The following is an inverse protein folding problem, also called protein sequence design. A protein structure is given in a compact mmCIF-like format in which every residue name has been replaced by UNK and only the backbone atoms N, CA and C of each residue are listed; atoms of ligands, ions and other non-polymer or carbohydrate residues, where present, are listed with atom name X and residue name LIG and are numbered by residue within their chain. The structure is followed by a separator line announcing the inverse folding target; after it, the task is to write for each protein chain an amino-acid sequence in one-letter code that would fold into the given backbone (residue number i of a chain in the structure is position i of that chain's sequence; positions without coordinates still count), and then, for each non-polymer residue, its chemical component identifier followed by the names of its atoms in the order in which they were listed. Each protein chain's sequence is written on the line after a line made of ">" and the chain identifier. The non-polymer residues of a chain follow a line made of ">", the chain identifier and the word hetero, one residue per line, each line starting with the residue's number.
data_IF_509896477306
#
_entry.id   IF_509896477306
#
_cell.length_a   1.000
_cell.length_b   1.000
_cell.length_c   1.000
_cell.angle_alpha   90.00
_cell.angle_beta   90.00
_cell.angle_gamma   90.00
#
_symmetry.space_group_name_H-M   'P 1'
#
loop_
_entity.id
_entity.type
_entity.pdbx_description
1 polymer ?
#
# COMPACT_ATOMS: atom_id res chain seq x y z
N UNK A 1 40.89 -13.99 25.13
CA UNK A 1 40.16 -13.14 23.91
C UNK A 1 39.19 -14.06 22.73
N UNK A 2 37.90 -14.30 23.16
CA UNK A 2 37.48 -15.36 22.47
C UNK A 2 36.38 -14.99 21.58
N UNK A 3 36.25 -14.82 20.08
CA UNK A 3 35.48 -14.32 19.32
C UNK A 3 34.01 -15.54 19.39
N UNK A 4 32.94 -14.91 19.71
CA UNK A 4 31.42 -15.87 19.83
C UNK A 4 31.43 -15.64 18.00
N UNK A 5 30.49 -16.75 17.53
CA UNK A 5 30.08 -17.33 16.64
C UNK A 5 28.80 -16.04 16.10
N UNK A 6 28.49 -15.46 14.69
CA UNK A 6 27.62 -14.88 14.72
C UNK A 6 26.23 -16.34 13.98
N UNK A 7 25.32 -16.35 15.13
CA UNK A 7 24.04 -17.51 14.70
C UNK A 7 23.10 -17.04 12.90
N UNK A 8 23.40 -17.30 11.94
CA UNK A 8 22.66 -16.77 11.21
C UNK A 8 21.48 -17.79 11.09
N UNK A 9 20.68 -17.26 12.29
CA UNK A 9 19.01 -18.53 11.52
C UNK A 9 18.62 -17.70 10.56
N UNK A 10 18.75 -18.42 9.55
CA UNK A 10 17.49 -18.89 8.49
C UNK A 10 16.34 -18.85 8.58
N UNK A 11 15.30 -18.39 8.82
CA UNK A 11 13.80 -18.69 8.84
C UNK A 11 13.62 -19.09 7.57
N UNK A 12 13.59 -20.27 7.89
CA UNK A 12 12.86 -21.34 6.70
C UNK A 12 11.14 -21.21 6.86
N UNK A 13 10.86 -20.55 5.73
CA UNK A 13 9.48 -20.23 5.74
C UNK A 13 8.87 -21.83 5.38
N UNK A 14 7.89 -22.26 6.57
CA UNK A 14 7.02 -23.82 6.48
C UNK A 14 6.28 -23.54 5.41
N UNK A 15 6.64 -24.83 4.17
CA UNK A 15 5.91 -25.13 3.71
C UNK A 15 4.20 -25.32 3.56
N UNK A 16 3.90 -25.15 4.66
CA UNK A 16 2.43 -25.04 5.32
C UNK A 16 1.45 -23.94 4.72
N UNK A 17 1.89 -23.42 4.51
CA UNK A 17 0.96 -21.79 4.03
C UNK A 17 0.58 -21.92 2.74
N UNK A 18 1.10 -22.51 2.00
CA UNK A 18 0.46 -22.89 0.25
C UNK A 18 -0.74 -24.03 -0.10
N UNK A 19 -1.23 -24.34 1.04
CA UNK A 19 -2.34 -25.51 0.75
C UNK A 19 -3.92 -24.93 0.81
N UNK A 20 -4.43 -23.93 1.56
CA UNK A 20 -5.06 -22.91 1.81
C UNK A 20 -5.81 -22.28 0.80
N UNK A 21 -4.98 -21.39 -0.21
CA UNK A 21 -5.57 -20.35 -1.40
C UNK A 21 -5.66 -21.50 -2.36
N UNK A 22 -7.22 -21.43 -2.85
CA UNK A 22 -7.30 -22.25 -4.79
C UNK A 22 -6.34 -21.27 -5.46
N UNK A 23 -5.82 -22.41 -6.81
CA UNK A 23 -4.71 -21.82 -7.35
C UNK A 23 -5.02 -20.63 -8.06
N UNK A 24 -4.67 -19.44 -7.50
CA UNK A 24 -4.61 -18.43 -8.29
C UNK A 24 -3.84 -18.23 -9.24
N UNK A 25 -4.54 -17.98 -10.48
CA UNK A 25 -3.88 -17.99 -11.49
C UNK A 25 -2.04 -17.18 -11.45
N UNK A 26 -0.89 -18.06 -11.38
CA UNK A 26 0.47 -17.58 -11.58
C UNK A 26 0.28 -16.05 -12.37
N UNK A 27 -0.60 -14.86 -12.88
CA UNK A 27 -0.54 -13.87 -13.29
C UNK A 27 -0.29 -12.53 -12.46
N UNK A 28 -0.23 -12.96 -11.53
CA UNK A 28 0.72 -11.51 -10.48
C UNK A 28 1.64 -12.35 -10.43
N UNK A 29 2.29 -12.62 -11.09
CA UNK A 29 3.64 -13.16 -11.58
C UNK A 29 4.52 -12.19 -11.47
N UNK A 30 5.52 -11.80 -11.14
CA UNK A 30 6.84 -10.99 -11.32
C UNK A 30 6.92 -10.24 -12.21
N UNK A 31 6.30 -10.30 -13.29
CA UNK A 31 6.66 -10.08 -14.95
C UNK A 31 5.76 -8.69 -15.25
N UNK A 32 4.39 -8.91 -14.11
CA UNK A 32 3.23 -7.74 -14.13
C UNK A 32 3.65 -6.45 -13.13
N UNK A 33 4.26 -7.10 -12.36
CA UNK A 33 4.59 -5.69 -11.15
C UNK A 33 5.68 -5.00 -11.60
N UNK A 34 5.75 -3.91 -11.32
CA UNK A 34 7.07 -2.96 -11.64
C UNK A 34 7.18 -2.67 -10.22
N UNK A 35 8.42 -2.74 -9.45
CA UNK A 35 9.25 -1.99 -8.69
C UNK A 35 9.66 -0.65 -8.34
N UNK A 36 8.97 -0.14 -7.34
CA UNK A 36 9.06 1.41 -7.34
C UNK A 36 10.58 1.01 -6.61
N UNK A 37 11.64 2.00 -7.04
CA UNK A 37 12.70 2.34 -6.45
C UNK A 37 13.16 3.95 -6.56
N UNK A 38 14.19 4.01 -5.45
CA UNK A 38 14.71 5.49 -5.70
C UNK A 38 15.60 5.61 -6.13
N UNK A 39 15.34 6.79 -6.52
CA UNK A 39 16.64 7.25 -7.60
C UNK A 39 16.46 8.91 -8.51
N UNK A 40 17.12 8.86 -8.90
CA UNK A 40 17.06 10.53 -9.96
C UNK A 40 15.61 10.54 -10.89
N UNK A 41 15.14 11.39 -10.89
CA UNK A 41 14.06 11.88 -11.36
C UNK A 41 12.87 11.12 -10.70
N UNK A 42 12.77 10.48 -9.52
CA UNK A 42 11.43 9.62 -8.60
C UNK A 42 11.53 10.59 -7.31
N UNK A 43 10.52 10.67 -7.06
CA UNK A 43 9.60 11.81 -5.42
C UNK A 43 10.07 11.11 -4.50
N UNK A 44 11.12 11.24 -3.87
CA UNK A 44 11.34 10.80 -2.11
C UNK A 44 10.75 10.49 -1.77
N UNK A 45 8.62 11.11 -1.23
CA UNK A 45 8.29 10.81 -0.67
C UNK A 45 7.28 9.53 -1.17
N UNK A 46 6.98 9.93 -2.31
CA UNK A 46 5.53 8.62 -2.91
C UNK A 46 6.04 8.36 -3.74
N UNK A 47 7.10 8.35 -4.34
CA UNK A 47 7.78 7.58 -5.57
C UNK A 47 7.38 8.14 -7.00
N UNK A 48 6.70 9.13 -7.11
CA UNK A 48 5.97 8.95 -8.41
C UNK A 48 7.45 9.80 -9.37
N UNK A 49 7.41 9.46 -10.62
CA UNK A 49 8.39 9.63 -11.74
C UNK A 49 8.20 10.96 -11.81
N UNK A 50 9.08 12.23 -11.79
CA UNK A 50 9.01 13.46 -11.97
C UNK A 50 10.52 14.19 -12.94
N UNK A 51 10.62 15.37 -13.80
CA UNK A 51 11.28 15.80 -14.24
C UNK A 51 12.81 16.32 -13.43
N UNK A 52 12.70 16.39 -12.27
CA UNK A 52 13.14 16.92 -11.21
C UNK A 52 13.69 16.10 -9.98
N UNK A 53 15.16 16.54 -9.52
CA UNK A 53 14.94 16.30 -7.88
C UNK A 53 13.99 16.58 -6.97
N UNK A 54 13.81 15.64 -6.11
CA UNK A 54 13.28 15.78 -4.93
C UNK A 54 11.72 15.36 -4.43
N UNK A 55 11.25 15.93 -4.35
CA UNK A 55 9.72 15.92 -4.19
C UNK A 55 8.66 16.05 -5.94
N UNK A 56 7.75 15.33 -5.99
CA UNK A 56 6.92 15.39 -7.12
C UNK A 56 5.68 16.99 -6.62
N UNK A 57 5.11 17.69 -7.46
CA UNK A 57 4.21 18.80 -7.43
C UNK A 57 3.41 18.58 -5.95
N UNK A 58 2.47 17.30 -6.27
CA UNK A 58 1.70 16.95 -4.92
C UNK A 58 2.02 16.96 -3.90
N UNK A 59 3.65 15.84 -4.30
CA UNK A 59 4.23 16.06 -2.50
C UNK A 59 4.99 17.27 -1.43
N UNK A 60 5.57 18.17 -2.46
CA UNK A 60 5.35 19.57 -2.37
C UNK A 60 4.75 21.11 -1.86
N UNK A 61 3.36 20.25 -2.35
CA UNK A 61 2.28 21.42 -2.42
C UNK A 61 1.38 20.26 -1.48
N UNK A 62 1.26 19.54 -1.18
CA UNK A 62 0.43 18.73 -0.25
C UNK A 62 0.82 18.34 1.05
N UNK A 63 -0.16 18.45 1.90
CA UNK A 63 -0.12 17.60 3.36
C UNK A 63 0.49 16.12 3.35
N UNK A 64 1.76 16.44 4.13
CA UNK A 64 1.88 15.17 4.77
C UNK A 64 1.97 14.74 6.26
N UNK A 65 1.45 13.70 6.48
CA UNK A 65 1.00 13.16 7.08
C UNK A 65 1.17 12.05 7.45
N UNK A 66 1.54 11.29 6.94
CA UNK A 66 2.21 9.80 6.69
C UNK A 66 3.86 9.97 7.05
N UNK A 67 4.64 9.21 8.16
CA UNK A 67 5.27 9.07 8.46
C UNK A 67 6.33 8.47 7.23
N UNK A 68 5.70 7.59 6.74
CA UNK A 68 6.01 7.09 5.27
C UNK A 68 5.03 6.45 4.56
N UNK A 69 5.58 6.37 2.67
CA UNK A 69 4.57 5.56 2.16
C UNK A 69 5.66 4.59 1.32
N UNK A 70 4.80 3.09 0.88
CA UNK A 70 5.66 2.11 0.56
C UNK A 70 4.45 1.67 -0.67
N UNK A 71 4.61 2.19 -2.12
CA UNK A 71 4.04 1.43 -2.73
C UNK A 71 4.36 0.11 -3.24
N UNK A 72 3.71 -1.45 -3.58
CA UNK A 72 4.30 -2.57 -3.55
C UNK A 72 4.62 -2.77 -5.17
N UNK A 73 4.28 -1.63 -6.15
CA UNK A 73 3.99 -1.62 -7.37
C UNK A 73 3.59 -0.30 -8.23
N UNK A 74 4.39 -0.28 -9.43
CA UNK A 74 3.63 0.93 -10.14
C UNK A 74 3.03 0.31 -10.87
N UNK A 75 1.29 1.13 -10.67
CA UNK A 75 0.09 0.55 -11.91
C UNK A 75 0.16 1.77 -12.85
N UNK A 76 0.01 1.35 -14.20
CA UNK A 76 0.01 2.08 -15.39
C UNK A 76 -1.62 1.86 -15.66
N UNK A 77 -2.31 3.08 -16.27
CA UNK A 77 -3.07 3.27 -16.96
C UNK A 77 -3.19 2.31 -18.04
N UNK A 78 -4.41 1.34 -17.82
CA UNK A 78 -4.94 0.54 -19.22
C UNK A 78 -3.89 -1.09 -19.30
N UNK A 79 -2.72 -0.87 -18.00
CA UNK A 79 -1.97 -2.31 -17.84
C UNK A 79 -2.75 -3.23 -17.17
N UNK A 80 -1.87 -4.48 -16.58
CA UNK A 80 -2.46 -5.13 -15.65
C UNK A 80 -3.20 -5.38 -14.46
N UNK A 81 -2.28 -4.56 -13.52
CA UNK A 81 -2.05 -4.24 -12.52
C UNK A 81 -3.29 -3.25 -12.34
N UNK A 82 -3.37 -2.30 -13.20
CA UNK A 82 -4.08 -1.50 -13.35
C UNK A 82 -5.95 -1.94 -13.28
N UNK A 83 -5.90 -2.58 -13.97
CA UNK A 83 -7.16 -3.59 -14.95
C UNK A 83 -7.84 -4.30 -13.78
N UNK A 84 -6.62 -4.83 -12.92
CA UNK A 84 -6.59 -6.07 -11.64
C UNK A 84 -7.93 -5.08 -10.84
N UNK A 85 -6.81 -3.84 -10.48
CA UNK A 85 -7.28 -2.78 -9.60
C UNK A 85 -8.95 -1.95 -9.68
N UNK A 86 -9.07 -2.01 -11.01
CA UNK A 86 -10.36 -1.12 -11.31
C UNK A 86 -11.74 -2.78 -11.32
N UNK A 87 -11.04 -3.91 -11.97
CA UNK A 87 -11.62 -5.08 -11.57
C UNK A 87 -12.42 -5.46 -10.57
N UNK A 88 -11.25 -5.74 -9.38
CA UNK A 88 -12.20 -5.73 -8.21
C UNK A 88 -13.01 -5.32 -7.38
N UNK A 89 -13.26 -3.49 -8.06
CA UNK A 89 -13.96 -2.78 -7.33
C UNK A 89 -15.15 -2.74 -8.12
N UNK A 90 -15.91 -3.52 -8.88
CA UNK A 90 -16.83 -4.01 -10.05
C UNK A 90 -17.72 -4.59 -9.46
N UNK A 91 -19.12 -4.97 -8.36
CA UNK A 91 -19.28 -5.60 -8.00
C UNK A 91 -20.31 -7.05 -9.14
N UNK A 92 -20.60 -6.24 -10.07
CA UNK A 92 -21.28 -7.39 -11.26
C UNK A 92 -20.19 -7.80 -12.42
N UNK A 93 -19.06 -7.70 -12.21
CA UNK A 93 -18.34 -8.60 -12.62
C UNK A 93 -17.42 -9.73 -12.61
N UNK A 94 -17.78 -10.80 -13.60
CA UNK A 94 -17.74 -12.15 -13.08
C UNK A 94 -16.43 -12.69 -12.96
N UNK A 95 -15.04 -11.85 -13.10
CA UNK A 95 -13.51 -11.94 -12.37
C UNK A 95 -13.24 -11.15 -11.48
N UNK A 96 -14.30 -10.53 -10.79
CA UNK A 96 -14.10 -10.02 -9.49
C UNK A 96 -13.28 -11.10 -8.07
N UNK A 97 -13.72 -12.03 -8.38
CA UNK A 97 -12.73 -13.11 -7.10
C UNK A 97 -12.14 -13.31 -7.18
N UNK A 98 -11.49 -13.65 -9.29
CA UNK A 98 -10.10 -14.12 -9.33
C UNK A 98 -9.13 -12.51 -8.99
N UNK A 99 -9.39 -11.54 -9.51
CA UNK A 99 -8.95 -10.17 -9.00
C UNK A 99 -8.35 -9.63 -6.89
N UNK A 100 -9.72 -10.19 -6.60
CA UNK A 100 -9.93 -9.93 -5.45
C UNK A 100 -8.52 -11.01 -4.73
N UNK A 101 -8.74 -12.56 -5.00
CA UNK A 101 -7.91 -13.10 -4.40
C UNK A 101 -6.29 -12.70 -5.03
N UNK A 102 -6.20 -12.28 -6.44
CA UNK A 102 -4.49 -11.74 -6.61
C UNK A 102 -4.42 -10.45 -5.76
N UNK A 103 -5.09 -9.76 -5.81
CA UNK A 103 -4.78 -8.63 -4.65
C UNK A 103 -4.71 -9.15 -3.02
N UNK A 104 -5.81 -9.99 -2.70
CA UNK A 104 -4.76 -10.40 -1.49
C UNK A 104 -3.65 -11.18 -1.49
N UNK A 105 -3.37 -12.21 -2.47
CA UNK A 105 -2.14 -12.99 -2.71
C UNK A 105 -0.84 -11.82 -2.47
N UNK A 106 -1.32 -10.28 -3.45
CA UNK A 106 0.13 -9.36 -3.44
C UNK A 106 0.27 -8.75 -2.06
N UNK A 107 -0.55 -8.60 -1.29
CA UNK A 107 -0.83 -7.91 0.19
C UNK A 107 -0.63 -8.75 1.32
N UNK A 108 -0.50 -9.85 1.16
CA UNK A 108 0.12 -11.27 1.74
C UNK A 108 1.65 -11.11 1.95
N UNK A 109 1.64 -11.42 0.46
CA UNK A 109 3.12 -11.69 0.30
C UNK A 109 4.21 -10.40 0.49
N UNK A 110 3.37 -9.42 0.02
CA UNK A 110 4.64 -8.18 0.36
C UNK A 110 4.44 -7.98 1.79
N UNK A 111 3.64 -8.08 2.70
CA UNK A 111 3.29 -7.63 4.09
C UNK A 111 4.25 -8.74 4.77
N UNK A 112 4.26 -10.04 4.68
CA UNK A 112 4.95 -10.92 5.11
C UNK A 112 5.96 -10.67 5.25
N UNK A 113 6.86 -10.06 4.42
CA UNK A 113 8.43 -10.09 3.79
C UNK A 113 8.51 -8.21 4.98
N UNK A 114 7.89 -7.69 4.16
CA UNK A 114 8.01 -6.39 4.30
C UNK A 114 7.30 -5.00 5.32
N UNK A 115 6.51 -5.92 6.70
CA UNK A 115 6.07 -5.05 7.17
C UNK A 115 6.99 -4.17 8.42
N UNK A 116 8.03 -5.10 8.45
CA UNK A 116 9.02 -4.99 9.71
C UNK A 116 10.02 -4.01 8.74
N UNK A 117 10.28 -3.55 7.37
CA UNK A 117 10.90 -2.77 7.02
C UNK A 117 9.96 -1.36 6.96
N UNK A 118 9.28 -1.51 7.24
CA UNK A 118 8.21 0.06 7.20
C UNK A 118 7.93 0.92 8.41
N UNK A 119 8.00 -0.58 9.75
CA UNK A 119 7.70 -0.36 10.75
C UNK A 119 9.18 0.37 11.53
N UNK A 120 10.46 -0.07 10.88
CA UNK A 120 11.79 0.23 10.94
C UNK A 120 12.20 1.53 10.77
N UNK A 121 11.73 1.65 9.33
CA UNK A 121 11.34 3.27 8.80
C UNK A 121 10.91 4.30 9.65
N UNK A 122 10.09 3.91 10.46
CA UNK A 122 9.39 4.92 11.21
C UNK A 122 9.77 4.72 12.40
N UNK A 123 10.68 3.99 13.17
CA UNK A 123 11.07 3.69 14.18
C UNK A 123 10.54 2.94 15.08
N UNK A 124 9.66 2.01 14.66
CA UNK A 124 8.90 0.74 15.78
C UNK A 124 9.71 -0.26 15.72
N UNK A 125 10.16 -0.62 16.84
CA UNK A 125 11.02 -2.11 16.93
C UNK A 125 10.03 -3.28 16.95
N UNK A 126 8.86 -3.23 16.92
CA UNK A 126 7.67 -4.20 15.96
C UNK A 126 6.94 -3.88 15.23
N UNK A 127 6.18 -4.46 14.62
CA UNK A 127 5.28 -4.15 13.72
C UNK A 127 4.04 -2.65 14.07
N UNK A 128 3.22 -2.38 13.39
CA UNK A 128 2.01 -1.84 13.93
C UNK A 128 0.92 -2.42 14.56
N UNK A 129 0.55 -1.80 16.05
CA UNK A 129 -0.65 -2.15 16.77
C UNK A 129 -1.49 -2.53 16.02
N UNK A 130 -2.37 -1.59 14.95
CA UNK A 130 -3.28 -1.46 14.12
C UNK A 130 -3.30 -1.48 12.47
N UNK A 131 -3.90 -1.91 12.12
CA UNK A 131 -4.09 -2.18 10.42
C UNK A 131 -5.20 -1.21 10.18
N UNK A 132 -5.24 -0.98 9.15
CA UNK A 132 -6.55 -0.41 8.57
C UNK A 132 -6.90 -0.24 7.16
N UNK A 133 -7.80 0.65 6.56
CA UNK A 133 -8.01 0.87 4.82
C UNK A 133 -8.40 2.04 4.80
N UNK A 134 -8.25 2.87 3.69
CA UNK A 134 -8.84 4.00 3.40
C UNK A 134 -10.19 4.22 2.76
N UNK A 135 -11.34 4.43 3.78
CA UNK A 135 -12.54 4.66 3.16
C UNK A 135 -12.97 5.07 1.69
N UNK A 136 -13.86 4.10 1.06
CA UNK A 136 -13.68 4.26 -0.31
C UNK A 136 -14.67 5.81 -0.46
N UNK A 137 -14.55 6.29 -1.25
CA UNK A 137 -15.07 7.94 -1.64
C UNK A 137 -16.57 7.61 -2.07
N UNK A 138 -16.84 6.38 -2.97
CA UNK A 138 -18.81 5.86 -3.07
C UNK A 138 -19.11 5.26 -1.56
N UNK A 139 -20.25 5.69 -0.96
CA UNK A 139 -20.78 5.40 0.31
C UNK A 139 -21.06 3.87 -0.06
N UNK A 140 -21.79 3.68 -1.29
CA UNK A 140 -22.18 2.31 -1.27
C UNK A 140 -21.44 1.50 -1.16
N UNK A 141 -20.66 1.53 -2.59
CA UNK A 141 -18.88 1.08 -2.28
C UNK A 141 -18.33 0.80 -0.97
N UNK A 142 -17.89 1.66 -0.13
CA UNK A 142 -18.00 1.37 1.20
C UNK A 142 -18.10 0.64 2.48
N UNK A 143 -19.77 0.31 1.99
CA UNK A 143 -21.03 -0.82 2.76
C UNK A 143 -19.52 -1.82 2.56
N UNK A 144 -19.40 -2.35 1.37
CA UNK A 144 -18.47 -3.61 0.75
C UNK A 144 -17.42 -3.84 0.34
N UNK A 145 -16.80 -2.95 1.26
CA UNK A 145 -15.16 -2.38 0.27
C UNK A 145 -14.33 -3.59 0.16
N UNK A 146 -14.40 -4.20 -0.91
CA UNK A 146 -13.46 -5.17 -1.28
C UNK A 146 -12.02 -5.20 -0.34
N UNK A 147 -11.62 -4.17 -0.39
CA UNK A 147 -10.06 -3.88 0.53
C UNK A 147 -10.02 -3.86 1.40
N UNK A 148 -11.26 -4.04 2.49
CA UNK A 148 -11.32 -4.45 3.65
C UNK A 148 -11.77 -6.05 3.78
N UNK A 149 -12.13 -7.05 2.71
CA UNK A 149 -12.03 -8.08 2.77
C UNK A 149 -10.72 -8.62 2.63
N UNK A 150 -10.06 -8.46 1.68
CA UNK A 150 -8.77 -8.46 1.42
C UNK A 150 -7.89 -8.44 3.15
N UNK A 151 -7.62 -7.09 3.60
CA UNK A 151 -6.90 -7.16 4.65
C UNK A 151 -7.27 -7.53 5.89
N UNK A 152 -9.35 -7.23 5.95
CA UNK A 152 -9.28 -7.45 7.53
C UNK A 152 -10.13 -9.21 7.09
N UNK A 153 -9.82 -10.04 6.31
CA UNK A 153 -10.72 -11.61 6.43
C UNK A 153 -9.36 -12.34 5.49
N UNK A 154 -9.06 -12.32 4.69
CA UNK A 154 -8.27 -12.52 3.88
C UNK A 154 -6.58 -13.05 3.84
N UNK A 155 -5.91 -11.76 4.37
CA UNK A 155 -5.07 -11.90 4.53
C UNK A 155 -4.48 -12.16 6.19
N UNK A 156 -3.67 -13.34 6.06
CA UNK A 156 -3.35 -13.84 7.37
C UNK A 156 -2.45 -12.97 8.64
N UNK A 157 -1.66 -12.10 7.69
CA UNK A 157 -0.62 -11.19 8.71
C UNK A 157 -1.60 -9.88 8.66
N UNK A 158 -2.68 -9.73 8.12
CA UNK A 158 -2.98 -8.35 8.62
C UNK A 158 -4.28 -8.93 9.09
N UNK A 159 -5.43 -9.97 9.13
CA UNK A 159 -6.54 -10.09 9.68
C UNK A 159 -6.47 -9.72 11.41
N UNK A 160 -5.38 -10.48 11.80
CA UNK A 160 -5.67 -10.56 13.92
C UNK A 160 -5.34 -8.85 13.99
N UNK A 161 -5.12 -8.06 13.49
CA UNK A 161 -4.84 -6.35 13.75
C UNK A 161 -5.45 -5.48 13.12
N UNK A 162 -6.26 -5.77 12.01
CA UNK A 162 -7.22 -5.31 11.09
C UNK A 162 -8.05 -4.78 12.01
N UNK A 163 -8.23 -3.49 11.70
CA UNK A 163 -9.68 -2.54 12.89
C UNK A 163 -10.41 -1.53 11.74
N UNK A 164 -11.70 -1.39 11.47
CA UNK A 164 -12.06 -0.48 10.89
C UNK A 164 -12.11 0.92 11.58
N UNK A 165 -10.92 1.62 11.52
CA UNK A 165 -10.52 2.54 12.34
C UNK A 165 -11.39 4.13 11.76
N UNK A 166 -12.17 3.92 10.65
CA UNK A 166 -12.49 5.13 9.90
C UNK A 166 -13.66 4.92 9.20
N UNK A 167 -14.66 5.85 9.55
CA UNK A 167 -15.63 5.78 8.25
C UNK A 167 -15.40 7.23 7.79
N UNK A 168 -16.56 7.17 6.08
CA UNK A 168 -16.54 8.65 5.69
C UNK A 168 -17.41 9.28 6.76
N UNK A 169 -17.34 10.14 6.68
CA UNK A 169 -17.94 11.54 7.29
C UNK A 169 -18.85 12.20 6.13
N UNK A 170 -20.12 12.75 6.60
CA UNK A 170 -20.82 13.95 6.15
C UNK A 170 -20.43 15.23 5.05
N UNK A 171 -18.94 14.83 5.55
CA UNK A 171 -18.22 16.04 4.47
C UNK A 171 -18.20 16.27 3.13
N UNK A 172 -18.23 17.17 2.30
CA UNK A 172 -18.33 17.19 1.03
C UNK A 172 -16.55 17.47 1.01
N UNK A 173 -16.26 16.04 0.13
CA UNK A 173 -14.93 16.09 -0.01
C UNK A 173 -13.97 16.70 -1.75
N UNK A 174 -13.51 17.49 -1.60
CA UNK A 174 -13.01 18.36 -2.90
C UNK A 174 -12.13 16.64 -3.29
N UNK A 175 -11.92 16.52 -4.47
CA UNK A 175 -11.37 15.34 -5.01
C UNK A 175 -9.31 15.97 -5.10
N UNK A 176 -9.01 14.77 -4.66
CA UNK A 176 -7.79 15.21 -4.75
C UNK A 176 -7.10 16.33 -3.90
N UNK A 177 -7.58 16.96 -3.03
CA UNK A 177 -7.54 17.81 -1.84
C UNK A 177 -7.01 17.02 -0.55
N UNK A 178 -5.92 17.48 0.33
CA UNK A 178 -5.98 17.14 1.65
C UNK A 178 -7.32 17.57 2.73
N UNK A 179 -8.17 16.88 3.46
CA UNK A 179 -9.11 17.04 4.23
C UNK A 179 -9.13 15.79 5.11
N UNK A 180 -8.92 16.32 6.38
CA UNK A 180 -9.16 14.86 7.31
C UNK A 180 -10.65 14.74 7.65
N UNK A 181 -11.10 15.99 7.66
CA UNK A 181 -12.61 15.79 8.06
C UNK A 181 -13.61 15.00 7.03
N UNK A 182 -13.27 14.30 5.83
CA UNK A 182 -13.65 13.58 5.04
C UNK A 182 -13.24 12.09 6.14
N UNK A 183 -12.73 11.81 6.63
CA UNK A 183 -13.28 10.72 7.63
C UNK A 183 -13.41 10.93 9.01
N UNK A 184 -14.70 10.31 9.40
CA UNK A 184 -14.74 10.04 11.18
C UNK A 184 -13.80 8.58 11.76
N UNK A 185 -13.01 9.21 12.55
CA UNK A 185 -12.64 8.06 13.35
C UNK A 185 -13.52 7.18 14.64
N UNK A 186 -13.80 5.90 14.36
CA UNK A 186 -14.43 5.11 14.95
C UNK A 186 -14.07 4.82 16.51
N UNK A 187 -13.16 5.16 16.70
CA UNK A 187 -12.80 5.18 18.64
C UNK A 187 -11.51 6.28 18.24
N UNK A 188 -11.33 6.63 19.73
CA UNK A 188 -10.04 7.51 20.13
C UNK A 188 -9.06 6.40 20.22
N UNK A 189 -7.51 6.60 19.63
CA UNK A 189 -6.12 5.92 20.06
C UNK A 189 -6.03 6.00 20.84
N UNK A 190 -5.42 5.28 21.27
CA UNK A 190 -4.44 5.23 23.25
C UNK A 190 -2.84 5.34 22.70
N UNK A 191 -2.61 6.08 21.62
CA UNK A 191 -1.19 6.08 20.81
C UNK A 191 -0.63 5.30 20.03
N UNK A 192 -1.57 4.21 19.92
CA UNK A 192 -1.09 3.07 18.97
C UNK A 192 -0.61 3.66 17.16
N UNK A 193 0.26 2.72 17.28
CA UNK A 193 0.98 2.97 15.52
C UNK A 193 -0.37 2.10 14.62
N UNK A 194 -0.56 2.99 13.96
CA UNK A 194 -1.23 2.81 12.66
C UNK A 194 -0.43 2.31 10.90
N UNK A 195 -0.68 1.25 10.16
CA UNK A 195 -0.58 1.00 9.24
C UNK A 195 -1.97 1.30 8.49
N UNK A 196 -2.24 2.08 7.31
CA UNK A 196 -3.07 2.42 6.65
C UNK A 196 -2.78 1.53 5.08
N UNK A 197 -3.58 0.57 4.86
CA UNK A 197 -3.19 -0.07 3.21
C UNK A 197 -4.87 0.81 2.74
N UNK A 198 -4.07 1.22 1.07
CA UNK A 198 -4.61 1.69 -0.29
C UNK A 198 -4.45 0.82 -1.04
N UNK A 199 -5.55 0.71 -2.30
CA UNK A 199 -5.39 -0.08 -3.04
C UNK A 199 -4.74 0.81 -4.56
N UNK A 200 -4.43 2.18 -4.16
CA UNK A 200 -4.30 2.80 -5.59
C UNK A 200 -3.96 4.14 -4.98
N UNK A 201 -2.57 4.85 -4.86
CA UNK A 201 -1.88 5.81 -4.47
C UNK A 201 -2.19 7.05 -5.98
N UNK A 202 -2.44 7.61 -5.96
CA UNK A 202 -2.42 8.80 -6.89
C UNK A 202 -1.84 10.39 -7.10
N UNK A 203 -2.99 10.73 -6.57
CA UNK A 203 -2.83 12.03 -5.68
C UNK A 203 -1.85 11.94 -4.40
N UNK A 204 -2.28 11.08 -3.38
CA UNK A 204 -2.33 10.85 -2.17
C UNK A 204 -3.26 11.36 -0.85
N UNK A 205 -4.19 12.21 -1.25
CA UNK A 205 -5.12 12.71 -0.78
C UNK A 205 -5.49 12.44 0.15
N UNK A 206 -6.23 11.24 -0.23
CA UNK A 206 -7.00 10.42 1.13
C UNK A 206 -6.01 9.59 1.91
N UNK A 207 -5.21 9.06 1.30
CA UNK A 207 -4.31 8.00 2.29
C UNK A 207 -3.78 9.30 3.77
N UNK A 208 -3.49 10.36 2.56
CA UNK A 208 -2.76 11.59 3.76
C UNK A 208 -4.05 12.44 4.59
N UNK A 209 -4.89 12.45 4.49
CA UNK A 209 -6.35 12.74 4.81
C UNK A 209 -7.19 11.63 6.10
N UNK A 210 -6.79 10.32 5.76
CA UNK A 210 -7.28 9.59 6.33
C UNK A 210 -5.87 9.39 7.83
N UNK A 211 -4.62 9.68 7.29
CA UNK A 211 -3.26 9.69 8.73
C UNK A 211 -3.72 11.03 9.85
N UNK A 212 -4.05 12.22 8.74
CA UNK A 212 -4.43 13.10 9.57
C UNK A 212 -6.04 12.97 10.52
N UNK A 213 -6.66 12.18 10.34
CA UNK A 213 -7.83 12.03 11.07
C UNK A 213 -7.90 10.85 12.17
N UNK A 214 -6.64 10.21 12.15
CA UNK A 214 -6.05 9.13 12.92
C UNK A 214 -4.85 9.79 14.00
N UNK A 215 -3.79 10.40 13.59
CA UNK A 215 -3.13 11.16 14.10
C UNK A 215 -4.17 11.74 15.16
N UNK A 216 -5.07 12.91 14.71
CA UNK A 216 -5.97 13.80 15.31
C UNK A 216 -6.94 12.41 16.29
N UNK A 217 -7.01 11.79 16.15
CA UNK A 217 -7.58 10.04 17.18
C UNK A 217 -6.89 10.17 17.90
N UNK A 218 -5.51 10.40 17.93
CA UNK A 218 -4.64 10.14 18.79
C UNK A 218 -3.49 9.04 18.39
N UNK A 219 -3.67 8.52 17.57
CA UNK A 219 -2.45 7.65 17.10
C UNK A 219 -0.84 8.43 17.15
N UNK A 220 0.29 7.91 17.49
CA UNK A 220 1.25 8.14 17.82
C UNK A 220 2.22 8.18 16.42
N UNK A 221 2.01 7.28 15.44
CA UNK A 221 2.34 7.19 13.89
C UNK A 221 1.45 6.59 13.10
N UNK A 222 1.44 7.04 12.22
CA UNK A 222 0.60 6.25 10.75
C UNK A 222 1.58 6.18 9.57
N UNK A 223 1.88 5.18 8.80
CA UNK A 223 2.13 4.73 8.08
C UNK A 223 1.40 4.40 6.86
N UNK A 224 1.77 4.27 5.23
CA UNK A 224 0.98 3.88 4.25
C UNK A 224 1.61 2.88 3.60
N UNK A 225 0.93 1.95 3.04
CA UNK A 225 1.16 1.03 2.12
C UNK A 225 0.10 0.62 1.03
N UNK A 226 0.73 0.92 -0.38
CA UNK A 226 -0.56 0.94 -1.28
C UNK A 226 -0.08 0.28 -2.36
N UNK A 227 -1.15 -1.06 -2.90
CA UNK A 227 -0.92 -2.22 -3.47
C UNK A 227 -0.02 -1.47 -5.03
N UNK A 228 -0.09 -0.33 -5.30
CA UNK A 228 0.06 0.29 -6.56
C UNK A 228 0.13 2.10 -6.71
N UNK A 229 1.01 2.57 -7.06
CA UNK A 229 1.46 3.80 -7.32
C UNK A 229 1.17 3.81 -8.81
N UNK A 230 -0.44 4.49 -8.62
CA UNK A 230 -0.32 5.19 -10.28
C UNK A 230 -0.07 6.07 -10.65
N UNK A 231 1.00 5.35 -12.63
CA UNK A 231 1.65 6.62 -13.22
C UNK A 231 0.73 6.33 -14.43
N UNK A 232 1.06 7.64 -15.54
CA UNK A 232 0.49 7.78 -16.34
C UNK A 232 2.13 7.88 -17.18
N UNK A 233 2.14 6.88 -18.92
CA UNK A 233 3.22 6.71 -19.30
C UNK A 233 3.21 8.05 -20.33
N UNK A 234 1.95 8.66 -20.37
CA UNK A 234 2.30 10.12 -21.58
C UNK A 234 2.57 11.41 -21.03
N UNK A 235 3.12 11.16 -19.48
CA UNK A 235 3.61 12.33 -18.61
C UNK A 235 5.04 12.10 -18.92
N UNK A 236 5.45 13.35 -19.08
CA UNK A 236 7.24 13.58 -19.30
C UNK A 236 7.86 12.39 -20.15
N UNK A 237 8.92 11.80 -19.12
CA UNK A 237 9.60 10.89 -19.98
C UNK A 237 9.25 9.99 -19.05
N UNK A 238 7.76 9.62 -18.86
CA UNK A 238 7.39 8.21 -17.76
C UNK A 238 7.62 7.13 -18.60
N UNK A 239 7.37 6.75 -19.67
CA UNK A 239 7.41 6.09 -20.96
C UNK A 239 9.07 5.19 -21.01
N UNK A 240 10.03 6.00 -20.98
CA UNK A 240 11.11 5.12 -21.02
C UNK A 240 11.54 4.75 -19.58
N UNK A 241 11.10 5.89 -18.59
CA UNK A 241 11.61 5.37 -17.44
C UNK A 241 11.10 4.09 -16.74
N UNK A 242 9.70 4.11 -16.92
CA UNK A 242 8.56 2.66 -16.68
C UNK A 242 9.63 1.12 -17.75
N UNK A 243 9.93 1.26 -19.10
CA UNK A 243 10.73 0.86 -19.73
C UNK A 243 11.77 0.09 -19.33
N UNK A 244 12.48 1.01 -18.29
CA UNK A 244 13.79 0.64 -17.58
C UNK A 244 13.52 0.13 -16.51
N UNK A 245 12.74 0.20 -15.49
CA UNK A 245 11.86 -0.23 -14.43
C UNK A 245 11.45 -1.82 -14.29
N UNK A 246 10.85 -1.69 -16.01
CA UNK A 246 9.88 -3.14 -15.85
C UNK A 246 11.42 -4.15 -16.66
N UNK A 247 12.31 -3.46 -17.16
CA UNK A 247 13.72 -4.39 -17.80
C UNK A 247 14.42 -4.84 -15.95
N UNK A 248 14.46 -4.23 -14.97
CA UNK A 248 14.71 -4.56 -13.88
C UNK A 248 14.55 -5.58 -12.95
N UNK A 249 13.19 -5.84 -13.34
CA UNK A 249 12.31 -6.76 -13.05
C UNK A 249 11.84 -6.90 -11.42
N UNK A 250 10.63 -7.22 -10.61
CA UNK A 250 9.93 -7.18 -9.79
C UNK A 250 10.42 -8.61 -8.78
N UNK A 251 10.70 -8.39 -7.62
CA UNK A 251 11.10 -9.38 -6.37
C UNK A 251 10.26 -8.84 -5.18
N UNK A 252 9.50 -10.12 -4.70
CA UNK A 252 9.14 -9.79 -3.63
C UNK A 252 9.65 -9.96 -2.14
N UNK A 253 11.34 -9.99 -2.44
CA UNK A 253 12.10 -10.02 -1.35
C UNK A 253 12.64 -9.25 -1.45
N UNK A 254 12.48 -7.76 -1.90
CA UNK A 254 12.82 -6.44 -2.41
C UNK A 254 11.82 -5.57 -1.82
N UNK A 255 11.97 -4.61 -1.27
CA UNK A 255 10.72 -3.19 -1.13
C UNK A 255 11.97 -2.18 -1.59
N UNK A 256 11.39 -0.59 -1.09
CA UNK A 256 12.08 0.19 -1.41
C UNK A 256 12.52 0.85 -0.14
N UNK A 257 12.71 0.06 0.86
CA UNK A 257 13.29 0.47 2.07
C UNK A 257 14.55 -0.77 1.94
N UNK A 258 14.35 -1.29 1.56
CA UNK A 258 15.43 -2.68 2.13
C UNK A 258 16.00 -2.65 0.62
N UNK A 259 16.24 -2.08 -0.34
CA UNK A 259 16.63 -2.51 -1.63
C UNK A 259 18.34 -1.81 -1.31
#
# INVERSE_FOLDING_TARGET
>A
MSSLPVNQAMCSISSDAERLLPTAPRLLAERVLIAPRHGPGVCRCCLNLTDGEGLCWACRHGEQRLAVVVPISYSVGGEDLHRLIITYKRAADTSVPQALAALAQLCERFLAGHERCIASAVGLAQGFDRITTVPSADPMRDLHHPLRRIVGELSEVTRGRYERLLVRSDSVAIPRVYDPARYAPTRRLAGESVLVVDDMWTSGASAQSAAGALLAAGARCVAAVAFARHLNRSWHNNDASLDALQRLGFSYERCVLCA
#
